data_IF_164500339674
#
_entry.id   IF_164500339674
#
_cell.length_a   1.000
_cell.length_b   1.000
_cell.length_c   1.000
_cell.angle_alpha   90.00
_cell.angle_beta   90.00
_cell.angle_gamma   90.00
#
_symmetry.space_group_name_H-M   'P 1'
#
loop_
_entity.id
_entity.type
_entity.pdbx_description
1 polymer ?
#
# COMPACT_ATOMS: atom_id res chain seq x y z
N UNK A 1 -8.39 -85.33 -16.58
CA UNK A 1 -7.16 -84.90 -17.39
C UNK A 1 -6.96 -83.06 -17.92
N UNK A 2 -7.26 -82.38 -16.72
CA UNK A 2 -7.34 -80.72 -16.84
C UNK A 2 -7.37 -79.87 -15.68
N UNK A 3 -6.18 -81.03 -14.56
CA UNK A 3 -5.86 -80.34 -13.56
C UNK A 3 -4.26 -80.28 -13.67
N UNK A 4 -4.09 -80.55 -14.37
CA UNK A 4 -1.96 -80.33 -14.81
C UNK A 4 -1.10 -79.36 -15.43
N UNK A 5 -2.49 -78.51 -16.31
CA UNK A 5 -2.06 -77.34 -17.02
C UNK A 5 -1.60 -76.08 -16.16
N UNK A 6 -2.77 -76.16 -15.38
CA UNK A 6 -2.51 -74.64 -14.05
C UNK A 6 -1.43 -74.62 -13.37
N UNK A 7 -0.80 -75.83 -13.40
CA UNK A 7 0.41 -75.46 -12.59
C UNK A 7 1.79 -75.26 -12.83
N UNK A 8 1.60 -75.03 -14.27
CA UNK A 8 2.88 -74.57 -15.21
C UNK A 8 2.90 -72.88 -14.94
N UNK A 9 1.49 -72.22 -15.04
CA UNK A 9 1.84 -70.94 -15.23
C UNK A 9 2.37 -69.96 -14.05
N UNK A 10 2.12 -70.77 -12.77
CA UNK A 10 3.10 -69.68 -11.58
C UNK A 10 4.80 -70.04 -10.96
N UNK A 11 4.85 -70.63 -12.16
CA UNK A 11 6.29 -70.36 -11.91
C UNK A 11 7.37 -70.30 -12.88
N UNK A 12 6.92 -68.81 -13.86
CA UNK A 12 7.31 -68.14 -14.48
C UNK A 12 7.49 -66.70 -14.49
N UNK A 13 7.00 -66.07 -13.00
CA UNK A 13 6.70 -64.72 -12.62
C UNK A 13 8.11 -64.27 -11.63
N UNK A 14 9.13 -65.07 -11.48
CA UNK A 14 10.00 -64.75 -10.63
C UNK A 14 11.03 -64.56 -11.10
N UNK A 15 12.05 -63.89 -12.30
CA UNK A 15 13.33 -63.90 -12.46
C UNK A 15 13.46 -63.01 -13.49
N UNK A 16 13.81 -61.76 -12.87
CA UNK A 16 13.98 -60.24 -13.17
C UNK A 16 13.47 -59.67 -12.24
N UNK A 17 13.92 -59.57 -10.64
CA UNK A 17 14.33 -58.59 -10.22
C UNK A 17 15.41 -57.81 -9.83
N UNK A 18 15.48 -56.65 -10.99
CA UNK A 18 16.77 -56.30 -11.25
C UNK A 18 17.80 -55.75 -9.90
N UNK A 19 18.76 -55.99 -9.95
CA UNK A 19 19.66 -55.43 -9.18
C UNK A 19 19.25 -53.96 -8.14
N UNK A 20 18.58 -54.17 -6.95
CA UNK A 20 18.43 -53.14 -6.05
C UNK A 20 19.36 -52.29 -5.78
N UNK A 21 20.82 -52.72 -6.24
CA UNK A 21 21.99 -51.59 -6.36
C UNK A 21 22.07 -50.83 -7.08
N UNK A 22 21.77 -50.74 -8.16
CA UNK A 22 21.45 -49.70 -9.40
C UNK A 22 20.43 -48.86 -9.08
N UNK A 23 19.43 -49.05 -8.90
CA UNK A 23 18.09 -48.29 -8.22
C UNK A 23 18.45 -47.33 -7.45
N UNK A 24 18.95 -47.55 -6.62
CA UNK A 24 19.95 -46.68 -5.24
C UNK A 24 20.44 -45.21 -5.69
N UNK A 25 21.38 -46.15 -6.96
CA UNK A 25 21.78 -45.08 -7.38
C UNK A 25 21.17 -44.32 -8.16
N UNK A 26 20.48 -44.37 -8.81
CA UNK A 26 20.04 -43.49 -9.77
C UNK A 26 18.58 -42.36 -9.29
N UNK A 27 18.19 -43.07 -8.19
CA UNK A 27 16.85 -42.51 -7.13
C UNK A 27 18.06 -41.02 -6.07
N UNK A 28 19.37 -41.20 -5.90
CA UNK A 28 20.18 -40.21 -5.17
C UNK A 28 20.61 -39.49 -6.47
N UNK A 29 20.60 -39.63 -7.36
CA UNK A 29 21.24 -38.51 -8.34
C UNK A 29 19.95 -37.60 -8.93
N UNK A 30 18.83 -38.38 -9.24
CA UNK A 30 17.82 -37.52 -9.14
C UNK A 30 17.41 -36.79 -7.83
N UNK A 31 17.27 -37.15 -6.75
CA UNK A 31 17.26 -36.53 -5.20
C UNK A 31 17.95 -35.17 -5.70
N UNK A 32 19.50 -35.20 -6.25
CA UNK A 32 20.87 -34.33 -6.10
C UNK A 32 20.39 -33.59 -7.14
N UNK A 33 19.49 -33.96 -8.36
CA UNK A 33 19.23 -32.78 -9.42
C UNK A 33 18.04 -32.24 -9.09
N UNK A 34 16.88 -32.88 -8.37
CA UNK A 34 15.68 -31.98 -7.78
C UNK A 34 15.83 -31.43 -7.02
N UNK A 35 17.16 -31.37 -6.06
CA UNK A 35 17.25 -30.09 -5.52
C UNK A 35 17.81 -29.01 -5.64
N UNK A 36 18.84 -29.38 -6.41
CA UNK A 36 19.47 -28.16 -7.78
C UNK A 36 18.45 -27.75 -7.80
N UNK A 37 17.98 -28.20 -9.10
CA UNK A 37 16.65 -27.78 -9.66
C UNK A 37 15.45 -26.59 -8.96
N UNK A 38 15.12 -27.15 -7.77
CA UNK A 38 14.48 -26.15 -6.45
C UNK A 38 15.08 -25.01 -6.23
N UNK A 39 16.71 -25.30 -5.70
CA UNK A 39 17.23 -23.95 -5.28
C UNK A 39 17.57 -22.76 -6.73
N UNK A 40 17.86 -23.76 -7.71
CA UNK A 40 17.98 -22.67 -9.10
C UNK A 40 16.66 -21.75 -9.80
N UNK A 41 15.24 -22.50 -8.99
CA UNK A 41 14.10 -22.00 -9.09
C UNK A 41 13.82 -21.07 -8.11
N UNK A 42 14.30 -21.04 -7.18
CA UNK A 42 14.08 -20.16 -5.99
C UNK A 42 14.57 -19.12 -5.97
N UNK A 43 15.77 -19.26 -6.39
CA UNK A 43 16.93 -18.09 -6.61
C UNK A 43 16.27 -17.31 -7.52
N UNK A 44 16.03 -18.05 -9.09
CA UNK A 44 15.25 -17.05 -9.97
C UNK A 44 13.97 -16.16 -9.50
N UNK A 45 13.14 -17.07 -8.50
CA UNK A 45 11.74 -16.39 -8.37
C UNK A 45 12.10 -15.50 -7.32
N UNK A 46 13.25 -15.48 -6.32
CA UNK A 46 14.00 -14.59 -5.53
C UNK A 46 13.53 -13.33 -6.48
N UNK A 47 15.04 -13.25 -7.52
CA UNK A 47 15.11 -12.25 -7.79
C UNK A 47 14.10 -11.21 -8.72
N UNK A 48 13.05 -12.69 -9.71
CA UNK A 48 12.42 -12.08 -10.14
C UNK A 48 11.18 -11.15 -9.11
N UNK A 49 10.94 -11.54 -8.19
CA UNK A 49 10.36 -10.65 -7.04
C UNK A 49 10.30 -9.63 -6.51
N UNK A 50 12.32 -9.76 -6.42
CA UNK A 50 13.10 -8.37 -6.21
C UNK A 50 12.58 -7.22 -7.38
N UNK A 51 13.05 -7.82 -8.39
CA UNK A 51 12.95 -6.64 -9.76
C UNK A 51 11.90 -6.50 -9.66
N UNK A 52 10.22 -6.70 -9.64
CA UNK A 52 9.12 -6.40 -9.72
C UNK A 52 9.21 -5.10 -8.45
N UNK A 53 10.05 -5.35 -7.30
CA UNK A 53 9.03 -4.23 -6.50
C UNK A 53 9.88 -3.22 -6.32
N UNK A 54 11.10 -3.36 -6.82
CA UNK A 54 12.16 -2.23 -7.01
C UNK A 54 11.51 -1.42 -8.49
N UNK A 55 11.20 -2.11 -9.69
CA UNK A 55 10.23 -1.68 -10.98
C UNK A 55 9.51 -0.09 -10.40
N UNK A 56 8.32 -0.87 -9.88
CA UNK A 56 6.89 -0.60 -8.85
C UNK A 56 7.79 0.78 -8.37
N UNK A 57 9.08 0.56 -7.55
CA UNK A 57 9.46 1.61 -6.35
C UNK A 57 9.79 2.80 -7.18
N UNK A 58 10.71 2.11 -8.21
CA UNK A 58 11.28 3.52 -9.06
C UNK A 58 10.04 4.16 -10.01
N UNK A 59 8.89 3.99 -10.03
CA UNK A 59 7.57 5.09 -11.17
C UNK A 59 7.61 5.71 -10.25
N UNK A 60 7.47 6.13 -9.35
CA UNK A 60 7.66 7.44 -8.59
C UNK A 60 8.35 8.45 -8.36
N UNK A 61 9.57 7.85 -9.08
CA UNK A 61 10.72 8.95 -9.03
C UNK A 61 10.72 10.36 -9.66
N UNK A 62 10.12 10.21 -10.70
CA UNK A 62 10.42 11.13 -11.55
C UNK A 62 9.55 12.35 -11.05
N UNK A 63 8.19 12.04 -10.84
CA UNK A 63 6.74 12.67 -9.87
C UNK A 63 7.76 13.04 -8.57
N UNK A 64 8.36 12.43 -7.76
CA UNK A 64 8.74 13.08 -6.24
C UNK A 64 9.95 14.09 -7.02
N UNK A 65 10.69 13.77 -8.13
CA UNK A 65 12.00 14.61 -8.25
C UNK A 65 11.10 15.59 -8.83
N UNK A 66 10.66 15.95 -9.42
CA UNK A 66 9.84 17.31 -10.25
C UNK A 66 9.23 17.93 -9.11
N UNK A 67 8.80 17.56 -8.13
CA UNK A 67 8.03 17.91 -7.07
C UNK A 67 8.93 18.75 -5.91
N UNK A 68 10.45 18.61 -6.12
CA UNK A 68 11.09 18.69 -4.98
C UNK A 68 11.69 17.73 -4.33
N UNK A 69 10.98 16.86 -4.18
CA UNK A 69 11.23 15.55 -3.56
C UNK A 69 12.57 14.80 -3.35
N UNK A 70 13.64 14.21 -2.34
CA UNK A 70 14.13 13.89 -2.67
C UNK A 70 14.19 12.47 -1.99
N UNK A 71 14.85 10.84 -2.38
CA UNK A 71 14.83 9.70 -1.85
C UNK A 71 16.13 9.52 -0.82
N UNK A 72 15.25 9.69 0.38
CA UNK A 72 16.51 9.56 1.31
C UNK A 72 16.76 8.02 2.10
N UNK A 73 15.32 7.20 2.02
CA UNK A 73 15.94 6.12 2.42
C UNK A 73 15.17 4.43 1.73
N UNK A 74 16.00 3.40 1.78
CA UNK A 74 14.73 2.00 1.28
C UNK A 74 14.31 2.14 2.63
N UNK A 75 13.17 1.38 3.19
CA UNK A 75 12.48 0.97 3.87
C UNK A 75 12.09 -0.37 3.30
N UNK A 76 12.72 -1.65 3.81
CA UNK A 76 12.41 -2.96 3.92
C UNK A 76 11.77 -3.50 2.45
N UNK A 77 10.12 -2.71 2.12
CA UNK A 77 9.36 -3.02 1.44
C UNK A 77 8.68 -1.73 0.82
N UNK A 78 9.68 -0.55 1.03
CA UNK A 78 9.06 0.89 0.78
C UNK A 78 10.25 1.89 0.31
N UNK A 79 9.43 2.99 -0.09
CA UNK A 79 10.37 4.39 -0.41
C UNK A 79 9.98 5.34 0.60
N UNK A 80 11.00 6.58 0.91
CA UNK A 80 10.86 7.74 1.65
C UNK A 80 11.67 8.63 0.59
N UNK A 81 10.77 9.70 0.69
CA UNK A 81 11.04 10.59 -0.20
C UNK A 81 10.81 12.33 1.12
N UNK A 82 11.69 12.93 0.89
CA UNK A 82 11.42 14.07 1.59
C UNK A 82 11.79 15.57 1.06
N UNK A 83 11.30 16.39 1.35
CA UNK A 83 11.62 17.69 0.64
C UNK A 83 10.72 18.99 1.08
N UNK A 84 11.38 20.08 0.63
CA UNK A 84 10.47 21.06 1.51
C UNK A 84 9.29 21.90 -0.44
N UNK A 85 7.92 21.76 -0.15
CA UNK A 85 7.38 22.33 -1.03
C UNK A 85 6.55 23.80 -0.07
N UNK A 86 6.53 24.71 -0.64
CA UNK A 86 5.98 26.00 -0.61
C UNK A 86 6.26 26.21 1.17
N UNK A 87 7.35 26.35 1.46
CA UNK A 87 8.12 26.62 3.22
C UNK A 87 7.76 25.44 3.71
N UNK A 88 6.71 24.11 3.36
CA UNK A 88 6.35 23.02 4.76
C UNK A 88 7.48 21.54 4.34
N UNK A 89 7.42 21.24 5.29
CA UNK A 89 8.67 19.81 4.79
C UNK A 89 7.35 18.84 4.74
N UNK A 90 7.72 17.95 3.57
CA UNK A 90 6.82 17.23 3.21
C UNK A 90 7.40 15.70 3.09
N UNK A 91 7.02 14.51 3.76
CA UNK A 91 7.83 13.29 4.20
C UNK A 91 6.67 12.24 3.00
N UNK A 92 6.67 11.87 2.21
CA UNK A 92 6.36 10.65 1.51
C UNK A 92 6.54 9.13 1.73
N UNK A 93 6.35 8.48 2.15
CA UNK A 93 6.25 7.03 2.26
C UNK A 93 5.23 6.07 1.42
N UNK A 94 5.92 5.55 0.56
CA UNK A 94 5.26 4.69 -0.22
C UNK A 94 5.52 3.20 -0.22
N UNK A 95 4.63 2.53 -0.06
CA UNK A 95 4.47 0.72 -0.01
C UNK A 95 4.42 0.09 -1.25
N UNK A 96 4.71 -0.73 -1.85
CA UNK A 96 3.79 -1.33 -2.92
C UNK A 96 2.96 -2.30 -2.46
N UNK A 97 2.46 -2.68 -3.26
CA UNK A 97 1.63 -3.93 -2.99
C UNK A 97 1.78 -5.33 -2.85
N UNK A 98 1.77 -6.04 -1.81
CA UNK A 98 2.66 -7.30 -1.00
C UNK A 98 0.99 -8.37 -1.15
N UNK A 99 1.38 -9.13 -1.91
CA UNK A 99 0.01 -10.35 -2.41
C UNK A 99 -1.54 -9.32 -1.72
N UNK A 100 -1.37 -9.66 -0.36
CA UNK A 100 -2.50 -9.73 0.31
C UNK A 100 -2.51 -7.88 1.03
N UNK A 101 -1.13 -7.19 0.64
CA UNK A 101 -1.80 -5.95 1.19
C UNK A 101 -1.72 -5.26 -0.01
N UNK A 102 -2.70 -4.30 -0.34
CA UNK A 102 -2.85 -3.16 -1.31
C UNK A 102 -1.68 -2.20 -0.91
N UNK A 103 -1.03 -1.67 -2.31
CA UNK A 103 0.25 -0.42 -1.95
C UNK A 103 -0.55 0.63 -0.83
N UNK A 104 0.10 1.54 -0.09
CA UNK A 104 0.41 2.45 0.86
C UNK A 104 0.99 3.35 0.58
N UNK A 105 0.40 4.65 0.45
CA UNK A 105 0.91 5.82 0.17
C UNK A 105 0.75 6.92 1.53
N UNK A 106 1.87 7.17 1.96
CA UNK A 106 1.38 8.40 3.31
C UNK A 106 2.43 9.49 2.82
N UNK A 107 0.98 10.05 2.80
CA UNK A 107 2.09 12.11 2.52
C UNK A 107 1.67 12.51 3.91
N UNK A 108 2.68 13.15 4.70
CA UNK A 108 2.80 13.56 5.94
C UNK A 108 3.60 15.17 5.50
N UNK A 109 2.76 16.26 5.78
CA UNK A 109 2.93 17.45 6.10
C UNK A 109 3.54 18.41 7.01
N UNK A 110 4.26 19.02 7.02
CA UNK A 110 4.82 19.33 8.54
C UNK A 110 5.89 20.62 8.90
N UNK A 111 5.45 21.99 9.88
CA UNK A 111 4.65 21.76 10.74
C UNK A 111 3.69 22.04 10.03
N UNK A 112 1.92 21.39 10.90
CA UNK A 112 1.03 22.03 10.57
C UNK A 112 0.35 22.47 11.58
N UNK A 113 -0.37 23.41 12.05
CA UNK A 113 -0.55 24.30 13.60
C UNK A 113 -2.45 24.38 13.17
N UNK A 114 -3.39 23.49 13.42
CA UNK A 114 -4.64 23.11 13.03
C UNK A 114 -4.77 23.02 14.34
N UNK A 115 -4.50 23.20 15.48
CA UNK A 115 -5.66 23.21 17.18
C UNK A 115 -6.09 22.14 17.96
N UNK A 116 -6.20 21.42 16.88
CA UNK A 116 -7.23 20.12 16.83
C UNK A 116 -6.97 18.61 16.49
N UNK A 117 -7.33 17.69 17.03
CA UNK A 117 -7.45 16.75 16.22
C UNK A 117 -8.60 16.28 15.19
N UNK A 118 -8.88 15.70 13.83
CA UNK A 118 -9.51 15.91 13.14
C UNK A 118 -9.34 14.81 12.51
N UNK A 119 -10.22 13.74 12.02
CA UNK A 119 -9.76 12.60 10.57
C UNK A 119 -11.02 12.63 9.78
N UNK A 120 -11.10 12.70 8.21
CA UNK A 120 -11.94 13.12 7.48
C UNK A 120 -10.90 11.68 6.54
N UNK A 121 -13.13 10.83 6.60
CA UNK A 121 -12.54 9.69 6.34
C UNK A 121 -14.00 9.52 6.08
N UNK A 122 -13.77 8.04 4.77
CA UNK A 122 -15.30 6.92 4.70
C UNK A 122 -15.81 6.69 5.60
N UNK A 123 -14.74 5.93 6.18
CA UNK A 123 -15.13 4.75 7.15
C UNK A 123 -14.93 5.56 8.74
N UNK A 124 -14.80 4.48 9.92
CA UNK A 124 -14.79 4.69 11.14
C UNK A 124 -13.10 5.16 11.42
N UNK A 125 -12.37 6.19 11.80
CA UNK A 125 -11.04 6.40 11.55
C UNK A 125 -10.23 4.92 12.06
N UNK A 126 -8.92 4.77 11.94
CA UNK A 126 -8.70 3.67 12.44
C UNK A 126 -7.14 4.48 13.26
N UNK A 127 -6.85 5.47 12.94
CA UNK A 127 -5.39 6.39 13.75
C UNK A 127 -5.79 7.51 14.61
N UNK A 128 -5.44 7.66 15.59
CA UNK A 128 -5.42 9.29 16.40
C UNK A 128 -7.03 9.78 16.40
N UNK A 129 -8.08 9.81 16.14
CA UNK A 129 -9.01 9.84 16.43
C UNK A 129 -10.25 9.20 16.75
N UNK A 130 -9.65 8.32 16.94
CA UNK A 130 -10.42 6.80 17.33
C UNK A 130 -11.78 6.92 18.32
N UNK A 131 -11.54 8.06 19.30
CA UNK A 131 -12.52 8.22 20.13
C UNK A 131 -13.09 9.38 19.87
N UNK A 132 -12.64 10.17 19.04
CA UNK A 132 -13.39 11.54 18.73
C UNK A 132 -14.63 11.28 18.37
N UNK A 133 -15.43 12.65 18.41
CA UNK A 133 -16.55 12.66 17.87
C UNK A 133 -17.25 12.62 16.49
N UNK A 134 -18.09 11.82 15.59
CA UNK A 134 -18.75 12.09 14.29
C UNK A 134 -19.00 13.96 14.30
N UNK A 135 -18.75 14.39 12.89
CA UNK A 135 -19.55 16.12 13.08
C UNK A 135 -20.68 15.24 12.19
N UNK A 136 -21.54 16.44 12.82
CA UNK A 136 -22.73 15.95 11.98
C UNK A 136 -23.67 16.99 10.80
N UNK A 137 -24.06 16.68 10.07
CA UNK A 137 -24.80 18.20 9.41
C UNK A 137 -24.05 18.02 8.15
N UNK A 138 -23.28 17.59 7.74
CA UNK A 138 -21.97 17.65 6.88
C UNK A 138 -21.97 16.40 5.45
N UNK A 139 -22.67 15.08 5.82
CA UNK A 139 -22.47 13.93 5.06
C UNK A 139 -23.31 14.36 3.88
N UNK A 140 -24.54 14.80 3.65
CA UNK A 140 -24.73 14.94 2.24
C UNK A 140 -24.11 15.67 1.61
N UNK A 141 -23.74 16.90 2.11
CA UNK A 141 -22.91 17.93 1.56
C UNK A 141 -21.42 17.25 0.79
N UNK A 142 -20.74 16.25 1.66
CA UNK A 142 -19.50 15.40 1.68
C UNK A 142 -19.60 14.45 0.80
N UNK A 143 -20.83 14.03 0.18
CA UNK A 143 -21.26 12.83 -0.30
C UNK A 143 -20.28 11.11 0.22
N UNK A 144 -20.83 11.41 1.97
CA UNK A 144 -20.96 10.28 2.13
C UNK A 144 -19.25 10.00 3.33
N UNK A 145 -18.98 11.16 3.19
CA UNK A 145 -17.52 11.34 3.77
C UNK A 145 -17.88 11.68 5.02
N UNK A 146 -17.47 11.28 5.96
CA UNK A 146 -17.41 11.59 7.36
C UNK A 146 -16.80 12.30 8.05
N UNK A 147 -16.94 12.99 9.10
CA UNK A 147 -15.82 14.22 9.83
C UNK A 147 -15.74 13.31 11.26
N UNK A 148 -14.45 13.09 12.08
CA UNK A 148 -14.40 13.16 13.32
C UNK A 148 -13.52 13.91 14.00
N UNK A 149 -13.57 14.71 15.55
CA UNK A 149 -12.92 15.84 15.41
C UNK A 149 -13.04 15.75 16.99
N UNK A 150 -12.33 15.80 17.79
CA UNK A 150 -11.76 16.18 19.23
C UNK A 150 -12.82 17.66 19.48
N UNK A 151 -12.63 18.41 18.95
CA UNK A 151 -13.50 19.95 18.73
C UNK A 151 -13.99 19.99 17.83
N UNK A 152 -15.74 19.69 18.70
CA UNK A 152 -16.99 19.66 17.28
C UNK A 152 -16.82 20.88 16.70
N UNK A 153 -16.84 22.39 17.27
CA UNK A 153 -17.37 23.56 17.33
C UNK A 153 -16.08 24.00 16.35
N UNK A 154 -15.00 23.84 16.74
CA UNK A 154 -13.88 24.08 15.72
C UNK A 154 -13.89 23.42 14.34
N UNK A 155 -13.94 22.13 14.52
CA UNK A 155 -14.55 21.56 13.38
C UNK A 155 -15.19 21.90 12.41
N UNK A 156 -16.59 21.76 12.77
CA UNK A 156 -17.52 22.53 11.98
C UNK A 156 -16.85 23.99 11.22
N UNK A 157 -17.07 24.96 12.00
CA UNK A 157 -15.93 26.24 11.50
C UNK A 157 -15.39 25.94 10.34
N UNK A 158 -14.58 24.73 10.49
CA UNK A 158 -13.21 24.86 9.33
C UNK A 158 -14.64 24.47 8.37
N UNK A 159 -15.11 23.49 8.46
CA UNK A 159 -16.41 22.77 7.21
C UNK A 159 -16.97 23.54 6.78
N UNK A 160 -17.65 24.93 7.50
CA UNK A 160 -18.51 26.12 6.65
C UNK A 160 -17.59 26.72 5.55
N UNK A 161 -16.20 26.65 4.92
CA UNK A 161 -15.86 27.05 4.33
C UNK A 161 -15.81 25.90 3.62
N UNK A 162 -16.47 26.31 1.82
CA UNK A 162 -17.00 25.83 0.73
C UNK A 162 -15.41 25.70 0.57
N UNK A 163 -14.28 26.40 -0.04
CA UNK A 163 -13.29 25.66 -0.44
C UNK A 163 -12.43 25.05 0.01
N UNK A 164 -12.23 24.51 1.34
CA UNK A 164 -12.26 23.14 2.26
C UNK A 164 -13.31 22.15 2.07
N UNK A 165 -14.28 22.19 1.62
CA UNK A 165 -15.40 20.89 1.25
C UNK A 165 -14.93 20.91 -0.11
N UNK A 166 -14.97 21.81 -1.08
CA UNK A 166 -14.32 21.52 -2.55
C UNK A 166 -12.93 20.86 -2.45
N UNK A 167 -12.15 20.95 -1.78
CA UNK A 167 -10.81 20.36 -2.22
C UNK A 167 -10.83 18.96 -1.36
N UNK A 168 -11.49 18.85 -0.31
CA UNK A 168 -11.90 17.61 0.54
C UNK A 168 -12.62 16.30 -0.76
N UNK A 169 -13.54 17.17 -1.31
CA UNK A 169 -15.08 16.42 -2.34
C UNK A 169 -13.71 15.92 -3.31
N UNK A 170 -12.72 17.26 -4.08
CA UNK A 170 -11.94 16.83 -5.04
C UNK A 170 -11.18 15.35 -4.85
N UNK A 171 -10.39 15.49 -3.71
CA UNK A 171 -9.49 14.55 -3.47
C UNK A 171 -10.27 13.25 -3.03
N UNK A 172 -11.48 13.00 -2.11
CA UNK A 172 -11.90 11.93 -1.47
C UNK A 172 -13.18 10.90 -2.68
N UNK A 173 -13.85 11.63 -3.48
CA UNK A 173 -14.47 11.43 -4.61
C UNK A 173 -14.52 10.77 -5.76
N UNK A 174 -12.87 11.06 -6.40
CA UNK A 174 -12.57 10.11 -7.51
C UNK A 174 -11.98 8.71 -7.13
N UNK A 175 -12.61 8.27 -6.61
CA UNK A 175 -12.67 6.35 -6.50
C UNK A 175 -12.30 5.49 -7.30
N UNK A 176 -11.91 6.05 -8.88
CA UNK A 176 -11.59 5.16 -9.43
C UNK A 176 -9.99 5.41 -9.82
N UNK A 177 -9.82 6.71 -9.78
CA UNK A 177 -8.29 6.32 -9.97
C UNK A 177 -7.64 6.86 -8.51
N UNK A 178 -7.98 7.49 -8.13
CA UNK A 178 -7.65 8.57 -6.78
C UNK A 178 -7.91 7.95 -5.08
N UNK A 179 -7.26 7.08 -4.33
CA UNK A 179 -7.98 6.06 -3.37
C UNK A 179 -7.18 7.00 -2.39
N UNK A 180 -6.94 8.25 -1.98
CA UNK A 180 -7.42 8.59 -0.71
C UNK A 180 -8.68 8.40 -0.19
N UNK A 181 -8.13 7.58 1.07
CA UNK A 181 -9.32 7.53 1.97
C UNK A 181 -9.42 7.88 3.01
N UNK A 182 -8.34 8.14 3.63
CA UNK A 182 -8.14 8.91 5.35
C UNK A 182 -7.66 10.33 5.06
N UNK A 183 -7.54 11.55 5.84
CA UNK A 183 -7.20 12.10 6.18
C UNK A 183 -6.83 12.45 7.68
N UNK A 184 -5.81 12.81 8.32
CA UNK A 184 -5.62 12.85 9.72
C UNK A 184 -4.77 14.17 10.01
N UNK A 185 -5.81 14.94 11.09
CA UNK A 185 -4.91 15.98 11.30
C UNK A 185 -4.31 15.97 12.62
N UNK A 186 -3.58 16.25 13.31
CA UNK A 186 -2.80 16.09 14.46
C UNK A 186 -2.26 17.65 15.06
N UNK A 187 -2.19 17.95 15.95
CA UNK A 187 -1.67 19.07 16.68
C UNK A 187 0.19 19.55 15.49
N UNK A 188 0.68 19.20 14.97
CA UNK A 188 1.79 19.40 14.18
C UNK A 188 1.83 18.80 13.06
N UNK A 189 1.06 18.12 12.36
CA UNK A 189 1.53 17.27 11.10
C UNK A 189 -0.05 17.24 10.83
N UNK A 190 0.09 16.91 9.05
CA UNK A 190 -1.32 15.82 8.46
C UNK A 190 -0.77 15.03 7.93
N UNK A 191 -1.41 14.07 8.33
CA UNK A 191 -0.88 12.57 7.30
C UNK A 191 -2.31 12.61 6.26
N UNK A 192 -1.71 12.14 5.07
CA UNK A 192 -2.88 11.76 4.07
C UNK A 192 -2.83 10.29 3.56
N UNK A 193 -3.66 9.20 3.69
CA UNK A 193 -3.73 7.65 3.69
C UNK A 193 -4.24 7.42 1.87
N UNK A 194 -3.33 7.19 1.07
CA UNK A 194 -3.79 6.82 -0.18
C UNK A 194 -3.57 5.53 -0.28
N UNK A 195 -4.22 4.48 -1.03
CA UNK A 195 -4.36 3.30 -1.38
C UNK A 195 -4.70 2.63 -2.98
N UNK A 196 -3.15 3.52 -3.43
CA UNK A 196 -3.00 3.63 -5.16
C UNK A 196 -3.71 2.23 -5.87
N UNK A 197 -4.74 2.69 -6.74
CA UNK A 197 -5.05 0.81 -7.58
C UNK A 197 -4.01 1.33 -8.79
N UNK A 198 -3.33 1.96 -9.25
CA UNK A 198 -2.90 2.81 -10.87
C UNK A 198 -1.37 3.58 -10.29
N UNK A 199 -0.48 3.74 -10.98
CA UNK A 199 0.63 4.39 -10.81
C UNK A 199 1.18 5.52 -12.04
N UNK A 200 -0.33 6.20 -11.71
CA UNK A 200 -0.32 6.85 -13.27
C UNK A 200 0.42 8.72 -12.40
N UNK A 201 1.28 9.11 -12.83
CA UNK A 201 2.27 10.18 -12.92
C UNK A 201 1.49 11.53 -12.85
N UNK A 202 0.79 11.74 -13.32
CA UNK A 202 -0.35 13.06 -13.40
C UNK A 202 -1.38 13.20 -12.39
N UNK A 203 -2.11 11.89 -11.99
CA UNK A 203 -2.69 11.36 -11.02
C UNK A 203 -2.09 11.54 -9.65
N UNK A 204 -0.48 11.39 -9.66
CA UNK A 204 -0.02 11.48 -8.08
C UNK A 204 0.18 13.19 -7.83
N UNK A 205 0.22 13.90 -9.41
CA UNK A 205 0.59 15.00 -9.08
C UNK A 205 -0.12 15.88 -8.72
N UNK A 206 -0.96 15.85 -9.21
CA UNK A 206 -2.73 16.75 -8.93
C UNK A 206 -3.04 16.21 -7.51
N UNK A 207 -2.45 14.97 -7.03
CA UNK A 207 -3.12 14.63 -5.41
C UNK A 207 -1.71 15.19 -4.53
N UNK A 208 -0.78 15.28 -5.26
CA UNK A 208 0.44 16.17 -3.69
C UNK A 208 -0.38 18.03 -4.24
N UNK A 209 -0.39 18.16 -4.78
CA UNK A 209 -0.81 19.39 -5.25
C UNK A 209 -2.21 20.15 -4.35
N UNK A 210 -3.12 19.33 -4.41
CA UNK A 210 -4.43 18.74 -3.52
C UNK A 210 -4.38 19.04 -1.97
N UNK A 211 -3.31 18.06 -1.86
CA UNK A 211 -2.96 17.44 -0.32
C UNK A 211 -2.72 19.37 0.52
N UNK A 212 -1.46 19.77 -0.92
CA UNK A 212 -0.76 21.15 -0.14
C UNK A 212 -1.65 22.05 0.05
N UNK A 213 -2.72 22.22 -1.14
CA UNK A 213 -3.69 23.34 -0.73
C UNK A 213 -4.59 23.36 0.25
N UNK A 214 -4.94 21.86 0.38
CA UNK A 214 -6.03 21.92 1.52
C UNK A 214 -5.11 22.03 2.67
N UNK A 215 -3.83 22.10 2.93
CA UNK A 215 -3.30 22.18 4.34
C UNK A 215 -2.76 23.63 4.29
N UNK A 216 -2.33 24.32 3.63
CA UNK A 216 -2.24 25.51 3.21
C UNK A 216 -3.92 26.20 3.93
N UNK A 217 -4.54 25.81 3.27
CA UNK A 217 -6.36 26.59 3.65
C UNK A 217 -6.80 26.43 5.02
N UNK A 218 -6.52 25.06 5.76
CA UNK A 218 -6.70 24.96 7.07
C UNK A 218 -5.72 25.58 7.80
N UNK A 219 -4.58 25.96 7.92
CA UNK A 219 -3.71 27.03 8.29
C UNK A 219 -4.15 28.59 8.51
N UNK A 220 -4.81 28.90 7.26
CA UNK A 220 -5.26 30.23 7.02
C UNK A 220 -6.26 30.39 7.72
N UNK A 221 -7.72 29.28 7.97
CA UNK A 221 -8.30 29.43 9.14
C UNK A 221 -8.10 29.26 10.59
N UNK A 222 -7.00 28.81 10.27
CA UNK A 222 -6.80 28.40 11.89
C UNK A 222 -5.78 29.34 12.53
N UNK A 223 -5.58 30.60 11.80
CA UNK A 223 -4.63 31.57 12.25
C UNK A 223 -5.88 32.72 12.61
N UNK A 224 -6.88 32.65 12.07
CA UNK A 224 -7.92 33.79 12.42
C UNK A 224 -8.52 33.40 13.84
N UNK A 225 -8.54 32.34 14.89
CA UNK A 225 -9.09 32.06 15.86
C UNK A 225 -8.17 32.24 16.73
#
# INVERSE_FOLDING_TARGET
MEQELIKSEIRMGYLYSPPRYLLKGYDQLNAIIVGVLGIIFLLWLSYYLFSFVTEISLSFEPVMKEAGLSSERYLIFGRRYQGEINGKNIEVNFIPSTGLRPALLNIIVKPVEIGTKLAIVQDKPLLDCKDCKLITGFEEELDGIKVFAQDEKMATEYLQDSKIKNIIISLMHDQSSRSLREIYFKSSEVLFRIHPRNYDVDIFRNLLYGVIDLTIEFEKNSSYN
#
